data_IF_531669922798
#
_entry.id   IF_531669922798
#
_cell.length_a   1.000
_cell.length_b   1.000
_cell.length_c   1.000
_cell.angle_alpha   90.00
_cell.angle_beta   90.00
_cell.angle_gamma   90.00
#
_symmetry.space_group_name_H-M   'P 1'
#
loop_
_entity.id
_entity.type
_entity.pdbx_description
1 polymer ?
#
# COMPACT_ATOMS: atom_id res chain seq x y z
N UNK A 1 -35.94 -40.64 43.01
CA UNK A 1 -34.66 -40.44 42.48
C UNK A 1 -34.36 -38.67 42.38
N UNK A 2 -33.65 -38.57 43.64
CA UNK A 2 -32.82 -37.98 43.98
C UNK A 2 -31.36 -37.56 43.01
N UNK A 3 -30.57 -36.30 42.92
CA UNK A 3 -30.25 -36.08 44.00
C UNK A 3 -30.17 -34.31 43.36
N UNK A 4 -30.45 -34.03 44.99
CA UNK A 4 -29.69 -32.66 45.34
C UNK A 4 -28.77 -31.80 44.78
N UNK A 5 -29.00 -29.95 44.84
CA UNK A 5 -27.71 -29.08 44.63
C UNK A 5 -26.18 -29.11 44.99
N UNK A 6 -25.75 -28.66 44.03
CA UNK A 6 -24.64 -27.23 45.10
C UNK A 6 -23.90 -26.15 43.76
N UNK A 7 -24.29 -25.02 44.57
CA UNK A 7 -23.08 -24.00 44.44
C UNK A 7 -21.91 -23.95 44.42
N UNK A 8 -21.27 -23.44 43.71
CA UNK A 8 -19.84 -22.93 44.18
C UNK A 8 -19.08 -21.72 43.37
N UNK A 9 -19.58 -20.18 44.24
CA UNK A 9 -18.90 -18.86 43.24
C UNK A 9 -17.25 -19.33 43.33
N UNK A 10 -16.91 -18.55 42.49
CA UNK A 10 -15.26 -18.26 42.69
C UNK A 10 -14.93 -16.80 42.34
N UNK A 11 -14.35 -16.20 43.83
CA UNK A 11 -14.36 -15.22 44.27
C UNK A 11 -13.02 -14.68 43.57
N UNK A 12 -13.04 -13.18 42.93
CA UNK A 12 -11.81 -12.63 43.04
C UNK A 12 -11.05 -12.97 43.73
N UNK A 13 -9.46 -13.33 43.45
CA UNK A 13 -7.89 -12.29 43.79
C UNK A 13 -7.46 -12.29 42.57
N UNK A 14 -6.66 -10.71 43.21
CA UNK A 14 -5.20 -10.16 42.96
C UNK A 14 -4.29 -10.40 41.91
N UNK A 15 -4.30 -9.80 40.72
CA UNK A 15 -3.32 -9.61 40.33
C UNK A 15 -3.14 -8.09 40.45
N UNK A 16 -2.39 -8.07 41.36
CA UNK A 16 -1.48 -6.49 41.61
C UNK A 16 -0.97 -5.94 40.23
N UNK A 17 -1.70 -4.64 40.13
CA UNK A 17 -0.63 -4.30 38.99
C UNK A 17 0.71 -4.19 39.24
N UNK A 18 1.62 -3.90 38.16
CA UNK A 18 3.32 -3.15 38.44
C UNK A 18 3.31 -2.06 38.89
N UNK A 19 3.86 -2.18 39.85
CA UNK A 19 4.78 -0.68 40.38
C UNK A 19 5.15 0.03 39.34
N UNK A 20 5.31 1.30 39.48
CA UNK A 20 5.87 2.61 37.97
C UNK A 20 6.93 2.84 38.65
N UNK A 21 8.31 2.98 37.40
CA UNK A 21 9.53 3.78 37.00
C UNK A 21 10.15 3.72 38.43
N UNK A 22 11.85 3.94 37.71
CA UNK A 22 12.23 5.12 37.66
C UNK A 22 12.51 5.30 36.13
N UNK A 23 12.65 6.70 35.91
CA UNK A 23 12.98 6.93 34.46
C UNK A 23 14.67 7.35 34.81
N UNK A 24 15.36 6.77 33.54
CA UNK A 24 17.33 7.19 33.87
C UNK A 24 17.15 8.45 32.69
N UNK A 25 18.07 9.44 33.38
CA UNK A 25 18.17 10.57 32.85
C UNK A 25 19.76 10.73 31.50
N UNK A 26 19.22 10.92 31.03
CA UNK A 26 20.91 11.29 30.01
C UNK A 26 21.93 12.11 30.24
N UNK A 27 22.98 12.01 30.72
CA UNK A 27 24.25 12.54 30.63
C UNK A 27 24.28 13.74 29.51
N UNK A 28 23.92 15.40 29.49
CA UNK A 28 24.62 16.07 28.85
C UNK A 28 25.79 16.37 27.67
N UNK A 29 25.22 17.33 26.70
CA UNK A 29 25.46 17.75 25.62
C UNK A 29 26.93 18.24 26.21
N UNK A 30 28.34 17.72 25.17
CA UNK A 30 29.55 18.64 25.30
C UNK A 30 29.23 19.55 24.13
N UNK A 31 29.80 20.68 24.51
CA UNK A 31 29.88 21.62 23.39
C UNK A 31 30.56 22.09 22.09
N UNK A 32 29.86 22.46 21.56
CA UNK A 32 30.70 23.20 19.92
C UNK A 32 32.45 23.88 20.68
N UNK A 33 33.14 23.59 18.97
CA UNK A 33 34.09 24.02 19.50
C UNK A 33 34.78 25.14 17.53
N UNK A 34 34.17 25.68 17.41
CA UNK A 34 35.18 26.11 16.60
C UNK A 34 35.90 26.96 16.36
N UNK A 35 37.08 27.36 15.37
CA UNK A 35 37.38 28.56 14.90
C UNK A 35 37.84 28.63 13.63
N UNK A 36 37.59 29.41 13.11
CA UNK A 36 38.07 29.65 11.52
C UNK A 36 39.48 30.59 11.75
N UNK A 37 39.52 31.30 11.25
CA UNK A 37 40.00 31.32 9.13
C UNK A 37 40.92 31.19 8.70
N UNK A 38 41.53 31.53 7.69
CA UNK A 38 42.57 31.80 6.47
C UNK A 38 43.47 30.50 6.29
N UNK A 39 43.27 30.53 4.57
CA UNK A 39 44.34 30.38 3.75
C UNK A 39 44.14 30.28 2.84
N UNK A 40 43.56 31.42 1.68
CA UNK A 40 43.26 31.03 0.34
C UNK A 40 44.69 30.33 -0.52
N UNK A 41 44.52 30.06 -1.63
CA UNK A 41 45.25 30.64 -2.80
C UNK A 41 44.50 31.16 -4.40
N UNK A 42 44.83 32.08 -4.90
CA UNK A 42 44.54 32.19 -6.11
C UNK A 42 45.05 31.25 -7.47
N UNK A 43 44.30 30.92 -8.45
CA UNK A 43 44.72 31.04 -9.50
C UNK A 43 43.42 31.17 -10.86
N UNK A 44 43.24 32.13 -11.87
CA UNK A 44 42.58 31.72 -12.99
C UNK A 44 41.44 31.44 -13.76
N UNK A 45 40.85 31.43 -14.72
CA UNK A 45 39.81 32.69 -14.87
C UNK A 45 38.51 32.02 -15.73
N UNK A 46 37.75 33.23 -15.71
CA UNK A 46 36.35 32.67 -16.19
C UNK A 46 36.53 32.86 -17.76
N UNK A 47 35.61 31.39 -18.00
CA UNK A 47 34.73 31.52 -19.27
C UNK A 47 34.26 30.25 -19.66
N UNK A 48 32.47 30.15 -19.71
CA UNK A 48 31.80 29.41 -20.16
C UNK A 48 30.79 28.75 -18.80
N UNK A 49 29.86 30.14 -18.64
CA UNK A 49 28.55 29.72 -17.46
C UNK A 49 27.61 29.78 -18.82
N UNK A 50 26.62 29.12 -18.99
CA UNK A 50 25.43 29.30 -19.38
C UNK A 50 24.76 28.55 -21.09
N UNK A 51 24.73 27.56 -21.00
CA UNK A 51 23.22 26.90 -21.25
C UNK A 51 23.67 25.58 -21.77
N UNK A 52 23.43 24.58 -20.75
CA UNK A 52 22.77 23.27 -20.86
C UNK A 52 22.38 22.11 -19.38
N UNK A 53 22.13 23.33 -18.38
CA UNK A 53 21.47 22.65 -17.55
C UNK A 53 20.15 23.42 -17.13
N UNK A 54 19.24 23.48 -18.14
CA UNK A 54 17.77 23.42 -17.97
C UNK A 54 16.85 23.15 -19.01
N UNK A 55 17.17 21.22 -18.81
CA UNK A 55 15.83 20.41 -19.00
C UNK A 55 15.64 20.35 -18.06
N UNK A 56 15.55 20.89 -16.50
CA UNK A 56 14.44 20.09 -15.57
C UNK A 56 13.38 20.92 -15.49
N UNK A 57 12.61 21.27 -16.49
CA UNK A 57 11.44 21.93 -16.83
C UNK A 57 10.29 20.45 -16.72
N UNK A 58 9.20 20.60 -16.26
CA UNK A 58 8.47 19.83 -16.15
C UNK A 58 8.98 18.16 -15.88
N UNK A 59 9.19 17.84 -14.20
CA UNK A 59 9.36 17.00 -13.74
C UNK A 59 8.17 16.04 -14.00
N UNK A 60 7.98 14.95 -14.90
CA UNK A 60 7.49 13.80 -15.65
C UNK A 60 7.31 13.11 -13.83
N UNK A 61 6.10 13.39 -13.08
CA UNK A 61 5.94 12.29 -12.13
C UNK A 61 6.52 10.84 -12.32
N UNK A 62 7.39 10.27 -12.08
CA UNK A 62 7.59 8.92 -12.57
C UNK A 62 6.81 8.53 -11.80
N UNK A 63 6.12 7.33 -12.87
CA UNK A 63 5.60 6.13 -12.51
C UNK A 63 5.62 5.31 -11.78
N UNK A 64 6.62 5.25 -10.79
CA UNK A 64 7.14 4.30 -10.60
C UNK A 64 6.59 3.66 -9.09
N UNK A 65 6.78 2.03 -9.00
CA UNK A 65 6.20 1.78 -7.37
C UNK A 65 7.33 1.23 -6.68
N UNK A 66 7.36 1.16 -5.48
CA UNK A 66 8.18 0.65 -4.75
C UNK A 66 8.34 -0.21 -4.36
N UNK A 67 9.58 -1.08 -4.98
CA UNK A 67 9.39 -2.61 -4.47
C UNK A 67 8.81 -3.74 -3.19
N UNK A 68 8.68 -4.70 -3.32
CA UNK A 68 8.31 -5.19 -2.08
C UNK A 68 6.84 -4.64 -1.42
N UNK A 69 6.44 -3.70 -2.48
CA UNK A 69 4.76 -3.09 -1.90
C UNK A 69 3.69 -3.59 -2.82
N UNK A 70 2.34 -3.15 -1.86
CA UNK A 70 1.41 -3.86 -2.64
C UNK A 70 0.58 -2.55 -2.70
N UNK A 71 -0.30 -2.42 -4.14
CA UNK A 71 -0.54 -1.35 -4.47
C UNK A 71 -2.37 -1.66 -5.01
N UNK A 72 -3.33 -0.90 -4.75
CA UNK A 72 -4.64 -1.22 -5.21
C UNK A 72 -4.36 -0.07 -6.60
N UNK A 73 -4.13 -1.11 -8.16
CA UNK A 73 -4.25 -0.51 -9.19
C UNK A 73 -5.56 0.26 -9.68
N UNK A 74 -5.76 1.51 -10.05
CA UNK A 74 -6.98 2.02 -10.71
C UNK A 74 -6.72 2.70 -12.15
N UNK A 75 -7.67 1.71 -13.27
CA UNK A 75 -6.98 1.81 -14.88
C UNK A 75 -8.09 2.14 -15.21
N UNK A 76 -8.40 2.84 -16.36
CA UNK A 76 -9.84 3.11 -17.42
C UNK A 76 -10.99 2.10 -17.17
N UNK A 77 -11.51 2.42 -17.19
CA UNK A 77 -12.74 1.01 -17.48
C UNK A 77 -12.80 0.43 -18.73
N UNK A 78 -12.82 -1.44 -18.39
CA UNK A 78 -12.89 -1.97 -19.32
C UNK A 78 -14.32 -2.65 -19.10
N UNK A 79 -15.35 -1.98 -18.31
CA UNK A 79 -16.78 -2.92 -18.32
C UNK A 79 -17.59 -1.26 -18.20
N UNK A 80 -18.63 -1.29 -19.01
CA UNK A 80 -19.37 -0.21 -19.13
C UNK A 80 -20.21 0.21 -17.75
N UNK A 81 -20.07 -0.85 -17.07
CA UNK A 81 -20.74 -0.37 -15.31
C UNK A 81 -20.12 -0.41 -14.57
N UNK A 82 -18.90 0.21 -14.51
CA UNK A 82 -17.65 0.55 -13.55
C UNK A 82 -17.57 1.18 -14.01
N UNK A 83 -16.83 2.66 -13.03
CA UNK A 83 -16.40 3.88 -13.82
C UNK A 83 -14.57 3.92 -14.04
N UNK A 84 -14.07 2.58 -13.10
CA UNK A 84 -12.56 2.02 -13.34
C UNK A 84 -12.71 0.92 -13.25
N UNK A 85 -11.50 0.28 -13.68
CA UNK A 85 -11.09 -1.26 -13.61
C UNK A 85 -10.03 -0.76 -12.21
N UNK A 86 -10.26 -2.18 -11.26
CA UNK A 86 -9.45 -2.40 -10.42
C UNK A 86 -9.14 -3.67 -10.37
N UNK A 87 -7.41 -3.78 -9.73
CA UNK A 87 -6.41 -4.70 -9.50
C UNK A 87 -6.01 -4.31 -8.30
N UNK A 88 -5.03 -5.49 -7.67
CA UNK A 88 -3.62 -5.60 -6.72
C UNK A 88 -2.96 -5.51 -7.77
N UNK A 89 -1.44 -5.05 -7.36
CA UNK A 89 -0.40 -5.36 -7.90
C UNK A 89 0.15 -5.52 -6.65
N UNK A 90 1.68 -7.15 -6.96
CA UNK A 90 2.45 -7.01 -5.88
C UNK A 90 3.83 -6.79 -6.94
N UNK A 91 4.26 -5.40 -6.30
CA UNK A 91 5.93 -4.76 -6.85
C UNK A 91 6.64 -5.81 -6.46
N UNK A 92 7.62 -6.37 -8.02
CA UNK A 92 8.64 -7.44 -7.84
C UNK A 92 9.52 -6.23 -8.73
N UNK A 93 9.63 -5.26 -8.85
CA UNK A 93 10.19 -4.22 -9.07
C UNK A 93 9.75 -2.62 -9.41
N UNK A 94 10.40 -1.64 -9.94
CA UNK A 94 9.94 0.31 -9.71
C UNK A 94 8.73 -0.15 -10.80
N UNK A 95 8.94 -1.34 -11.86
CA UNK A 95 8.30 -0.84 -12.80
C UNK A 95 7.29 -2.07 -13.42
N UNK A 96 7.84 -2.75 -12.53
CA UNK A 96 7.01 -4.62 -12.81
C UNK A 96 6.33 -5.24 -11.49
N UNK A 97 5.50 -6.26 -11.57
CA UNK A 97 5.13 -6.83 -10.75
C UNK A 97 3.95 -7.97 -10.88
N UNK A 98 2.98 -8.54 -10.02
CA UNK A 98 2.47 -9.57 -10.58
C UNK A 98 0.82 -8.77 -10.38
N UNK A 99 -0.02 -8.61 -11.26
CA UNK A 99 -1.70 -8.09 -11.17
C UNK A 99 -2.45 -9.22 -11.00
N UNK A 100 -3.06 -8.70 -10.30
CA UNK A 100 -4.62 -9.67 -9.78
C UNK A 100 -5.50 -8.84 -10.21
N UNK A 101 -6.58 -9.27 -11.22
CA UNK A 101 -7.86 -8.30 -10.98
C UNK A 101 -8.72 -9.33 -11.68
N UNK A 102 -10.30 -8.97 -11.47
CA UNK A 102 -11.40 -9.98 -11.99
C UNK A 102 -11.43 -8.84 -13.44
N UNK A 103 -12.37 -9.30 -14.25
CA UNK A 103 -12.78 -9.34 -15.71
C UNK A 103 -14.32 -10.01 -15.73
N UNK A 104 -14.81 -9.25 -16.48
CA UNK A 104 -16.16 -10.23 -16.58
C UNK A 104 -16.10 -9.91 -17.98
N UNK A 105 -16.46 -11.37 -18.48
CA UNK A 105 -16.11 -12.04 -19.81
C UNK A 105 -17.46 -11.84 -20.23
N UNK A 106 -18.39 -11.35 -20.03
CA UNK A 106 -19.86 -11.20 -20.42
C UNK A 106 -21.11 -12.37 -19.82
N UNK A 107 -20.10 -13.28 -19.00
CA UNK A 107 -21.26 -13.96 -18.31
C UNK A 107 -20.87 -14.17 -16.92
N UNK A 108 -19.72 -14.15 -16.52
CA UNK A 108 -18.90 -14.30 -15.05
C UNK A 108 -18.04 -13.28 -15.09
N UNK A 109 -17.88 -12.68 -13.57
CA UNK A 109 -16.48 -12.89 -13.09
C UNK A 109 -15.11 -13.50 -13.08
N UNK A 110 -13.91 -13.30 -13.92
CA UNK A 110 -12.84 -14.55 -13.67
C UNK A 110 -12.08 -13.73 -13.22
N UNK A 111 -11.10 -14.17 -11.97
CA UNK A 111 -9.60 -13.63 -12.13
C UNK A 111 -8.79 -14.02 -13.56
N UNK A 112 -7.82 -13.03 -13.20
CA UNK A 112 -6.73 -12.89 -14.93
C UNK A 112 -5.21 -12.56 -13.69
N UNK A 113 -4.29 -13.20 -13.80
CA UNK A 113 -3.19 -13.01 -13.09
C UNK A 113 -1.93 -12.49 -14.26
N UNK A 114 -1.20 -11.61 -14.19
CA UNK A 114 -0.48 -10.76 -15.46
C UNK A 114 0.82 -11.29 -15.05
N UNK A 115 1.59 -12.08 -14.41
CA UNK A 115 2.46 -12.33 -13.84
C UNK A 115 4.08 -11.44 -14.30
N UNK A 116 3.77 -10.58 -14.89
CA UNK A 116 5.11 -9.76 -15.53
C UNK A 116 4.85 -8.38 -16.14
N UNK A 117 3.58 -7.84 -15.23
CA UNK A 117 2.80 -6.45 -15.47
C UNK A 117 3.66 -5.21 -15.72
N UNK A 118 4.47 -5.04 -16.75
CA UNK A 118 4.57 -3.53 -16.59
C UNK A 118 3.79 -2.83 -16.90
N UNK A 119 3.96 -2.20 -15.80
CA UNK A 119 2.73 -1.19 -14.98
C UNK A 119 3.03 0.46 -15.97
N UNK A 120 4.46 0.61 -15.65
CA UNK A 120 4.76 1.60 -16.39
C UNK A 120 4.45 1.96 -18.07
N UNK A 121 4.40 1.17 -18.70
CA UNK A 121 4.36 1.00 -20.12
C UNK A 121 2.64 0.91 -20.18
N UNK A 122 1.72 0.96 -19.28
CA UNK A 122 0.59 0.18 -19.22
C UNK A 122 -0.37 1.96 -19.15
N UNK A 123 -0.43 2.48 -20.44
CA UNK A 123 -1.13 4.19 -20.30
C UNK A 123 -2.37 4.18 -19.78
N UNK A 124 -2.91 3.28 -19.56
CA UNK A 124 -4.71 3.11 -19.13
C UNK A 124 -4.67 2.83 -17.81
N UNK A 125 -3.73 3.03 -16.53
CA UNK A 125 -3.23 2.86 -15.47
C UNK A 125 -3.31 4.19 -15.37
N UNK A 126 -4.27 4.53 -14.08
CA UNK A 126 -4.17 6.15 -13.95
C UNK A 126 -3.53 6.54 -12.19
N UNK A 127 -4.12 5.24 -11.82
CA UNK A 127 -3.37 5.21 -9.92
C UNK A 127 -2.80 4.14 -9.46
N UNK A 128 -1.63 4.50 -8.96
CA UNK A 128 -1.23 3.20 -7.85
C UNK A 128 -1.55 3.59 -6.61
N UNK A 129 -2.65 3.19 -5.83
CA UNK A 129 -2.39 3.40 -4.26
C UNK A 129 -1.56 2.31 -3.01
N UNK A 130 -0.69 3.00 -3.03
CA UNK A 130 -0.16 1.69 -1.98
C UNK A 130 -0.76 1.96 -1.06
N UNK A 131 -0.98 0.04 -0.34
CA UNK A 131 -1.71 -0.40 0.61
C UNK A 131 -1.28 -1.01 1.84
N UNK A 132 -0.16 -1.42 1.39
CA UNK A 132 1.04 -2.24 2.47
C UNK A 132 2.28 -2.99 1.64
N UNK A 133 3.29 -2.95 3.06
CA UNK A 133 4.65 -3.89 2.12
C UNK A 133 4.72 -5.17 2.51
N UNK A 134 5.21 -5.91 1.45
CA UNK A 134 5.50 -7.20 2.06
C UNK A 134 6.69 -7.79 2.66
N UNK A 135 7.27 -8.50 3.25
CA UNK A 135 8.41 -8.53 3.67
C UNK A 135 9.83 -9.04 2.51
N UNK A 136 8.96 -9.82 1.80
CA UNK A 136 10.07 -10.07 0.61
C UNK A 136 9.24 -10.68 -0.59
N UNK A 137 9.85 -10.70 -1.97
CA UNK A 137 9.01 -11.27 -2.98
C UNK A 137 10.11 -12.17 -3.74
N UNK A 138 10.33 -13.16 -2.68
CA UNK A 138 10.88 -14.48 -3.61
C UNK A 138 9.41 -15.46 -3.61
N UNK A 139 10.07 -16.37 -4.65
CA UNK A 139 8.79 -17.54 -5.46
C UNK A 139 7.73 -18.08 -4.40
N UNK A 140 8.52 -18.76 -3.03
CA UNK A 140 7.41 -19.07 -1.90
C UNK A 140 6.70 -17.99 -1.80
N UNK A 141 6.99 -16.76 -0.91
CA UNK A 141 5.77 -16.01 -0.78
C UNK A 141 4.87 -15.24 -2.04
N UNK A 142 5.45 -15.35 -3.08
CA UNK A 142 4.74 -14.82 -4.20
C UNK A 142 3.55 -16.10 -4.57
N UNK A 143 4.01 -17.18 -4.18
CA UNK A 143 2.95 -18.31 -5.00
C UNK A 143 2.10 -18.29 -3.43
N UNK A 144 2.04 -18.20 -1.66
CA UNK A 144 1.42 -18.04 -0.88
C UNK A 144 0.52 -16.66 -0.90
N UNK A 145 0.70 -15.16 -1.51
CA UNK A 145 0.19 -14.07 -1.52
C UNK A 145 -0.66 -14.75 -2.68
N UNK A 146 -0.61 -15.60 -4.08
CA UNK A 146 -1.22 -16.04 -5.09
C UNK A 146 -2.50 -16.84 -4.28
N UNK A 147 -2.08 -17.72 -3.75
CA UNK A 147 -3.20 -18.47 -3.12
C UNK A 147 -3.80 -17.88 -2.20
N UNK A 148 -3.45 -16.69 -1.39
CA UNK A 148 -4.38 -16.31 -0.32
C UNK A 148 -5.42 -14.84 -1.75
N UNK A 149 -4.60 -14.37 -2.39
CA UNK A 149 -5.68 -13.56 -3.38
C UNK A 149 -6.40 -14.79 -4.50
N UNK A 150 -6.28 -15.70 -4.34
CA UNK A 150 -7.02 -16.50 -5.22
C UNK A 150 -8.23 -17.29 -4.38
N UNK A 151 -8.06 -17.50 -3.33
CA UNK A 151 -9.46 -17.81 -2.56
C UNK A 151 -9.98 -16.44 -1.76
N UNK A 152 -9.85 -15.22 -2.17
CA UNK A 152 -10.36 -14.15 -1.46
C UNK A 152 -11.89 -13.97 -1.40
N UNK A 153 -12.72 -14.06 -0.65
CA UNK A 153 -13.87 -14.35 -0.48
C UNK A 153 -14.53 -13.07 -0.54
N UNK A 154 -15.60 -12.74 -1.66
CA UNK A 154 -16.17 -10.64 -1.49
C UNK A 154 -17.46 -11.12 -0.90
N UNK A 155 -17.43 -10.91 0.61
CA UNK A 155 -18.65 -11.16 1.70
C UNK A 155 -19.77 -10.00 0.69
N UNK A 156 -20.94 -10.27 0.23
CA UNK A 156 -21.64 -9.74 -0.69
C UNK A 156 -22.48 -8.90 0.71
N UNK A 157 -22.59 -9.41 1.88
CA UNK A 157 -23.37 -8.46 2.72
C UNK A 157 -22.93 -7.44 2.93
N UNK A 158 -21.71 -6.77 2.86
CA UNK A 158 -20.78 -6.16 3.03
C UNK A 158 -20.52 -5.37 2.19
N UNK A 159 -19.71 -5.71 1.22
CA UNK A 159 -18.98 -5.30 0.24
C UNK A 159 -20.37 -5.03 -1.26
N UNK A 160 -21.17 -5.96 -1.43
CA UNK A 160 -22.07 -6.17 -2.50
C UNK A 160 -21.23 -7.02 -3.46
N UNK A 161 -22.27 -7.12 -4.60
CA UNK A 161 -22.09 -8.14 -5.81
C UNK A 161 -20.54 -8.09 -6.01
N UNK A 162 -19.88 -9.16 -6.75
CA UNK A 162 -18.86 -9.66 -7.29
C UNK A 162 -18.09 -8.81 -8.14
N UNK A 163 -17.24 -7.78 -8.55
CA UNK A 163 -17.01 -7.18 -9.81
C UNK A 163 -15.38 -7.08 -9.22
N UNK A 164 -14.64 -6.31 -9.96
CA UNK A 164 -13.29 -6.10 -10.40
C UNK A 164 -12.94 -4.95 -8.60
N UNK A 165 -14.02 -3.89 -8.28
CA UNK A 165 -13.72 -3.55 -7.28
C UNK A 165 -13.84 -4.11 -6.23
N UNK A 166 -14.82 -4.82 -5.69
CA UNK A 166 -15.29 -5.66 -4.54
C UNK A 166 -14.16 -7.20 -4.14
N UNK A 167 -13.61 -7.89 -5.21
CA UNK A 167 -12.45 -8.39 -5.74
C UNK A 167 -11.36 -7.65 -5.14
N UNK A 168 -10.80 -6.56 -5.44
CA UNK A 168 -9.47 -5.92 -4.80
C UNK A 168 -9.91 -5.17 -3.46
N UNK A 169 -10.84 -5.28 -2.97
CA UNK A 169 -10.82 -4.77 -1.70
C UNK A 169 -11.12 -5.88 -1.05
N UNK A 170 -11.51 -7.27 -1.69
CA UNK A 170 -11.55 -8.20 -0.78
C UNK A 170 -9.94 -9.03 -0.59
N UNK A 171 -9.47 -9.25 -1.64
CA UNK A 171 -7.89 -9.23 -1.47
C UNK A 171 -6.74 -8.67 -0.85
N UNK A 172 -7.53 -7.58 -0.66
CA UNK A 172 -6.73 -6.38 0.18
C UNK A 172 -6.66 -6.67 1.66
N UNK A 173 -7.99 -6.97 1.80
CA UNK A 173 -8.42 -7.54 3.30
C UNK A 173 -7.81 -8.78 3.46
N UNK A 174 -7.60 -10.02 2.82
CA UNK A 174 -7.54 -10.96 3.24
C UNK A 174 -5.94 -10.92 3.03
N UNK A 175 -4.89 -10.36 2.59
CA UNK A 175 -3.14 -10.20 2.44
C UNK A 175 -3.65 -9.40 3.95
N UNK A 176 -4.30 -8.68 4.28
CA UNK A 176 -3.81 -8.04 6.06
C UNK A 176 -4.04 -9.51 6.71
N UNK A 177 -5.11 -9.96 6.42
CA UNK A 177 -5.74 -11.18 7.14
C UNK A 177 -4.47 -12.13 7.59
N UNK A 178 -4.00 -12.18 6.32
CA UNK A 178 -2.92 -13.36 6.23
C UNK A 178 -1.55 -13.04 6.65
N UNK A 179 -1.44 -11.61 7.50
CA UNK A 179 -0.35 -11.02 7.54
C UNK A 179 0.74 -10.93 6.43
N UNK A 180 0.82 -10.81 4.98
CA UNK A 180 1.19 -10.49 3.73
C UNK A 180 1.75 -9.30 3.95
N UNK A 181 0.62 -8.20 4.59
CA UNK A 181 0.72 -7.19 4.45
C UNK A 181 0.93 -6.30 5.60
N UNK A 182 1.43 -4.71 5.85
CA UNK A 182 0.99 -4.26 7.18
C UNK A 182 0.05 -3.65 6.89
N UNK A 183 -1.27 -4.27 6.65
CA UNK A 183 -2.73 -3.14 7.08
C UNK A 183 -3.62 -4.11 7.70
N UNK A 184 -4.29 -3.80 9.43
CA UNK A 184 -4.97 -4.29 9.80
C UNK A 184 -6.34 -4.97 9.26
N UNK A 185 -6.87 -6.16 8.96
CA UNK A 185 -7.93 -6.61 8.17
C UNK A 185 -9.36 -6.09 8.50
N UNK A 186 -10.10 -4.76 8.05
CA UNK A 186 -11.52 -4.05 8.90
C UNK A 186 -11.36 -3.54 7.25
N UNK A 187 -12.92 -3.87 7.19
CA UNK A 187 -13.63 -3.47 6.43
C UNK A 187 -14.58 -2.01 6.06
N UNK A 188 -14.20 -1.41 7.75
CA UNK A 188 -14.26 -0.28 7.71
C UNK A 188 -13.00 0.84 7.12
N UNK A 189 -11.46 0.35 7.27
CA UNK A 189 -10.41 0.78 6.93
C UNK A 189 -10.39 0.26 5.23
N UNK A 190 -10.68 -0.60 5.11
CA UNK A 190 -11.18 -1.05 3.66
C UNK A 190 -12.03 -0.17 2.78
N UNK A 191 -13.38 0.25 3.17
CA UNK A 191 -14.15 1.56 2.77
C UNK A 191 -13.55 3.31 2.16
N UNK A 192 -12.30 2.96 3.63
CA UNK A 192 -11.56 4.32 3.48
C UNK A 192 -10.79 4.41 2.74
N UNK A 193 -10.05 3.11 2.25
CA UNK A 193 -8.77 3.11 0.85
C UNK A 193 -9.79 3.10 -0.51
N UNK A 194 -10.99 2.94 -0.96
CA UNK A 194 -12.33 2.65 -1.56
C UNK A 194 -12.55 3.80 -1.81
N UNK A 195 -12.71 4.96 -1.04
CA UNK A 195 -12.79 6.11 -0.96
C UNK A 195 -11.95 7.29 -1.29
N UNK A 196 -10.44 6.47 -0.81
CA UNK A 196 -9.90 7.64 -1.13
C UNK A 196 -8.89 7.02 -2.49
N UNK A 197 -9.23 5.93 -3.29
CA UNK A 197 -8.46 5.29 -4.54
C UNK A 197 -9.55 6.19 -5.45
N UNK A 198 -10.67 6.07 -5.26
CA UNK A 198 -11.80 7.07 -6.16
C UNK A 198 -11.81 8.23 -6.42
N UNK A 199 -11.06 9.14 -5.74
CA UNK A 199 -11.13 10.40 -5.31
C UNK A 199 -9.67 10.61 -5.54
N UNK A 200 -9.08 10.05 -5.80
CA UNK A 200 -7.63 9.87 -6.33
C UNK A 200 -7.67 10.11 -7.83
N UNK A 201 -8.10 8.50 -8.09
CA UNK A 201 -8.29 8.07 -9.73
C UNK A 201 -9.02 8.97 -10.16
N UNK A 202 -10.52 9.64 -10.40
CA UNK A 202 -10.90 10.96 -10.12
C UNK A 202 -10.38 12.21 -10.80
N UNK A 203 -9.48 12.19 -9.74
CA UNK A 203 -8.46 13.75 -9.74
C UNK A 203 -7.99 13.31 -11.04
N UNK A 204 -7.00 12.24 -11.21
CA UNK A 204 -5.83 11.96 -11.79
C UNK A 204 -6.49 12.09 -13.26
N UNK A 205 -7.80 11.51 -13.31
CA UNK A 205 -8.01 11.30 -14.55
C UNK A 205 -8.73 12.37 -15.55
N UNK A 206 -9.12 13.60 -14.49
CA UNK A 206 -9.30 14.97 -14.85
C UNK A 206 -8.45 15.80 -15.08
N UNK A 207 -6.98 15.85 -14.75
CA UNK A 207 -6.02 16.33 -15.00
C UNK A 207 -5.21 15.61 -16.20
N UNK A 208 -5.30 14.64 -16.37
CA UNK A 208 -4.85 14.14 -17.60
C UNK A 208 -3.18 13.24 -17.09
N UNK A 209 -3.39 12.84 -15.65
CA UNK A 209 -1.99 12.41 -14.86
C UNK A 209 -2.22 11.35 -14.52
N UNK A 210 -1.01 10.73 -14.41
CA UNK A 210 -1.18 9.50 -14.01
C UNK A 210 -0.69 9.57 -11.68
N UNK A 211 -0.72 8.74 -10.94
CA UNK A 211 -0.32 8.76 -9.75
C UNK A 211 0.11 7.80 -8.96
N UNK A 212 1.67 8.05 -8.01
CA UNK A 212 1.42 6.84 -7.09
C UNK A 212 1.49 7.71 -6.05
N UNK A 213 0.62 7.25 -5.15
CA UNK A 213 0.26 7.79 -3.78
C UNK A 213 0.31 6.96 -2.03
N UNK A 214 0.27 6.86 -1.34
CA UNK A 214 0.32 6.02 -0.16
C UNK A 214 -1.34 6.10 0.16
N UNK A 215 -1.76 5.20 0.74
CA UNK A 215 -2.96 5.62 1.30
C UNK A 215 -2.87 5.87 2.63
N UNK A 216 -3.54 6.98 3.33
CA UNK A 216 -3.78 7.08 4.67
C UNK A 216 -4.37 5.90 5.92
N UNK A 217 -4.78 5.43 5.30
CA UNK A 217 -5.70 3.85 5.69
C UNK A 217 -4.43 2.56 6.20
N UNK A 218 -3.31 2.71 5.27
CA UNK A 218 -2.30 1.75 5.72
C UNK A 218 -1.41 1.99 6.40
N UNK A 219 -0.87 1.33 7.65
CA UNK A 219 0.40 1.43 8.39
C UNK A 219 1.80 1.93 7.97
N UNK A 220 1.73 2.37 7.35
CA UNK A 220 2.88 2.25 6.02
C UNK A 220 4.15 3.55 6.46
#
# INVERSE_FOLDING_TARGET
MSRTASSTSIQAADLSGPPPTPALVPPAKAKSVSPAPDAAPKHLPTEGVGAREVEDVLGVEKFIMHPASVYIVISEPKHQSEKFHWGIIVARGQQEGILYHCIFDGSRWELKIEENKDISADKTVILLLKVGNVPEVSRQWIEAIQECVTIANVPRTTVGDISCRTFALAATYELGNGGFINLYPSWNKLKGIEREAYQFAWHAGNLGRRLVVASQWSDL
#
